data_IF_243313654770
#
_entry.id   IF_243313654770
#
_cell.length_a   1.000
_cell.length_b   1.000
_cell.length_c   1.000
_cell.angle_alpha   90.00
_cell.angle_beta   90.00
_cell.angle_gamma   90.00
#
_symmetry.space_group_name_H-M   'P 1'
#
loop_
_entity.id
_entity.type
_entity.pdbx_description
1 polymer ?
#
# COMPACT_ATOMS: atom_id res chain seq x y z
N UNK A 1 26.21 14.21 19.38
CA UNK A 1 24.77 13.43 18.85
C UNK A 1 23.59 14.64 19.52
N UNK A 2 23.24 15.23 18.20
CA UNK A 2 22.15 16.40 18.87
C UNK A 2 20.92 16.10 19.23
N UNK A 3 20.49 15.05 19.86
CA UNK A 3 18.84 15.01 20.21
C UNK A 3 17.92 16.12 19.86
N UNK A 4 17.09 16.00 18.92
CA UNK A 4 16.04 17.14 18.71
C UNK A 4 14.70 16.83 18.89
N UNK A 5 14.05 18.11 18.98
CA UNK A 5 13.01 17.78 20.22
C UNK A 5 11.90 16.93 19.74
N UNK A 6 12.05 16.36 18.44
CA UNK A 6 11.04 15.18 17.59
C UNK A 6 11.84 13.79 18.20
N UNK A 7 13.19 13.23 18.12
CA UNK A 7 13.32 12.16 19.01
C UNK A 7 12.92 12.38 20.27
N UNK A 8 13.39 13.39 21.16
CA UNK A 8 12.75 13.61 22.58
C UNK A 8 11.50 13.26 22.75
N UNK A 9 10.64 13.77 21.85
CA UNK A 9 8.92 13.06 22.24
C UNK A 9 8.66 11.84 21.51
N UNK A 10 9.37 11.21 20.79
CA UNK A 10 9.38 9.52 20.13
C UNK A 10 10.14 9.21 20.95
N UNK A 11 11.33 9.35 21.85
CA UNK A 11 11.53 8.61 23.24
C UNK A 11 10.13 8.25 24.35
N UNK A 12 9.84 9.71 24.61
CA UNK A 12 8.88 9.90 25.44
C UNK A 12 7.52 9.06 25.41
N UNK A 13 7.36 9.22 24.04
CA UNK A 13 6.16 8.16 23.74
C UNK A 13 6.67 6.75 23.75
N UNK A 14 7.01 6.32 23.29
CA UNK A 14 7.93 5.07 23.52
C UNK A 14 8.20 4.55 25.46
N UNK A 15 8.19 5.49 26.01
CA UNK A 15 8.53 5.18 27.37
C UNK A 15 7.58 4.00 27.86
N UNK A 16 6.11 4.47 27.64
CA UNK A 16 5.02 3.00 28.42
C UNK A 16 5.34 1.95 27.40
N UNK A 17 5.73 1.50 26.33
CA UNK A 17 6.23 0.07 25.87
C UNK A 17 7.63 -0.43 26.28
N UNK A 18 7.99 0.89 26.95
CA UNK A 18 9.74 -0.01 27.75
C UNK A 18 9.29 -1.33 28.55
N UNK A 19 8.30 -1.40 29.46
CA UNK A 19 7.91 -2.66 29.96
C UNK A 19 7.37 -3.96 29.10
N UNK A 20 6.89 -3.92 28.11
CA UNK A 20 6.19 -4.88 27.17
C UNK A 20 7.21 -5.11 26.05
N UNK A 21 8.57 -4.55 25.91
CA UNK A 21 9.50 -4.35 25.10
C UNK A 21 10.72 -5.53 26.11
N UNK A 22 10.72 -4.85 27.37
CA UNK A 22 11.89 -6.13 28.30
C UNK A 22 11.27 -6.67 28.04
N UNK A 23 9.91 -7.43 28.53
CA UNK A 23 9.08 -8.56 28.94
C UNK A 23 9.45 -9.69 27.31
N UNK A 24 9.01 -9.19 26.34
CA UNK A 24 9.36 -9.95 25.46
C UNK A 24 10.53 -10.17 25.03
N UNK A 25 11.73 -9.65 25.00
CA UNK A 25 12.65 -9.90 24.95
C UNK A 25 13.37 -10.65 25.84
N UNK A 26 12.84 -10.69 27.38
CA UNK A 26 13.27 -11.64 28.12
C UNK A 26 12.78 -13.10 27.83
N UNK A 27 11.56 -13.08 27.53
CA UNK A 27 11.15 -14.30 27.27
C UNK A 27 11.27 -15.09 26.36
N UNK A 28 11.74 -14.20 25.48
CA UNK A 28 12.38 -14.73 23.70
C UNK A 28 13.84 -14.97 24.13
N UNK A 29 14.13 -14.74 24.92
CA UNK A 29 16.05 -14.89 24.69
C UNK A 29 16.13 -16.67 25.78
N UNK A 30 15.02 -16.31 26.73
CA UNK A 30 14.83 -17.51 27.87
C UNK A 30 14.05 -18.27 27.01
N UNK A 31 13.61 -18.57 25.69
CA UNK A 31 13.19 -19.33 25.56
C UNK A 31 12.05 -19.89 26.01
N UNK A 32 11.31 -18.85 26.51
CA UNK A 32 10.14 -18.89 27.40
C UNK A 32 8.88 -18.66 26.68
N UNK A 33 8.84 -17.99 25.19
CA UNK A 33 7.88 -17.58 24.21
C UNK A 33 7.81 -18.66 23.44
N UNK A 34 6.50 -19.12 22.94
CA UNK A 34 6.35 -20.26 21.85
C UNK A 34 6.48 -19.72 20.95
N UNK A 35 6.59 -18.17 20.52
CA UNK A 35 6.71 -17.71 19.29
C UNK A 35 8.39 -17.38 18.93
N UNK A 36 9.34 -17.86 20.40
CA UNK A 36 10.99 -17.60 20.54
C UNK A 36 11.56 -19.02 19.28
N UNK A 37 10.63 -19.84 19.13
CA UNK A 37 11.02 -21.22 17.91
C UNK A 37 11.49 -20.88 16.66
N UNK A 38 10.26 -19.53 16.59
CA UNK A 38 9.90 -19.24 14.70
C UNK A 38 10.63 -18.27 14.08
N UNK A 39 10.42 -17.36 15.27
CA UNK A 39 10.85 -15.88 15.10
C UNK A 39 12.27 -15.53 15.24
N UNK A 40 12.68 -14.33 15.06
CA UNK A 40 14.07 -13.82 15.65
C UNK A 40 13.57 -12.89 16.69
N UNK A 41 14.15 -12.79 17.75
CA UNK A 41 14.24 -11.57 18.38
C UNK A 41 13.36 -10.37 17.64
N UNK A 42 13.72 -9.98 16.56
CA UNK A 42 13.77 -8.68 16.07
C UNK A 42 11.91 -8.13 15.99
N UNK A 43 11.95 -9.48 15.09
CA UNK A 43 10.65 -9.59 14.59
C UNK A 43 9.56 -10.10 15.63
N UNK A 44 9.89 -10.59 17.22
CA UNK A 44 9.17 -10.67 18.17
C UNK A 44 8.68 -8.96 18.54
N UNK A 45 9.86 -8.73 18.81
CA UNK A 45 9.74 -7.04 19.19
C UNK A 45 8.47 -6.13 18.43
N UNK A 46 8.81 -6.47 17.07
CA UNK A 46 8.37 -5.66 16.29
C UNK A 46 6.81 -5.92 16.41
N UNK A 47 6.43 -7.18 16.32
CA UNK A 47 5.02 -7.95 16.77
C UNK A 47 4.68 -7.30 17.67
N UNK A 48 5.17 -7.50 19.26
CA UNK A 48 4.57 -7.00 20.28
C UNK A 48 4.32 -5.30 20.08
N UNK A 49 5.11 -4.70 19.91
CA UNK A 49 5.28 -3.28 19.94
C UNK A 49 3.77 -2.90 18.36
N UNK A 50 3.43 -3.17 17.67
CA UNK A 50 2.49 -3.38 16.22
C UNK A 50 1.16 -3.77 17.14
N UNK A 51 1.09 -4.86 17.90
CA UNK A 51 -0.10 -5.04 18.81
C UNK A 51 -0.53 -4.30 19.43
N UNK A 52 0.49 -3.81 20.13
CA UNK A 52 0.23 -2.74 21.34
C UNK A 52 0.24 -1.53 21.04
N UNK A 53 0.75 -1.01 19.99
CA UNK A 53 -0.07 0.32 18.94
C UNK A 53 -1.57 0.05 18.45
N UNK A 54 -2.07 -1.19 18.30
CA UNK A 54 -3.15 -1.45 17.62
C UNK A 54 -4.37 -1.57 18.62
N UNK A 55 -4.07 -2.04 19.64
CA UNK A 55 -4.95 -2.10 21.04
C UNK A 55 -4.58 -0.95 21.84
N UNK A 56 -5.49 0.06 21.42
CA UNK A 56 -5.12 1.53 22.48
C UNK A 56 -6.03 1.65 23.23
N UNK A 57 -5.72 2.34 24.58
CA UNK A 57 -6.83 1.97 25.84
C UNK A 57 -8.20 3.56 25.67
N UNK A 58 -7.43 3.70 24.79
CA UNK A 58 -8.43 5.34 24.75
C UNK A 58 -8.27 5.49 22.89
N UNK A 59 -9.69 5.31 22.72
CA UNK A 59 -9.86 5.80 21.08
C UNK A 59 -9.87 7.30 20.51
N UNK A 60 -8.77 7.20 19.38
CA UNK A 60 -8.22 8.07 18.69
C UNK A 60 -9.06 8.51 17.46
N UNK A 61 -8.89 9.89 16.95
CA UNK A 61 -9.56 10.07 15.93
C UNK A 61 -9.09 9.60 14.73
N UNK A 62 -9.99 9.35 13.15
CA UNK A 62 -9.24 8.53 12.17
C UNK A 62 -7.88 9.43 12.07
N UNK A 63 -8.45 11.06 11.74
CA UNK A 63 -7.20 11.76 11.20
C UNK A 63 -5.93 12.04 12.25
N UNK A 64 -6.37 11.86 13.27
CA UNK A 64 -5.14 12.06 14.32
C UNK A 64 -4.21 10.60 13.97
N UNK A 65 -4.57 8.92 14.01
CA UNK A 65 -3.46 7.84 13.42
C UNK A 65 -3.41 8.30 12.12
N UNK A 66 -4.25 9.00 11.45
CA UNK A 66 -3.47 8.80 9.48
C UNK A 66 -2.73 10.08 10.05
N UNK A 67 -2.60 11.31 10.71
CA UNK A 67 -1.19 12.18 10.39
C UNK A 67 -0.04 11.33 11.36
N UNK A 68 -0.36 10.53 12.29
CA UNK A 68 1.00 9.62 12.88
C UNK A 68 1.17 8.66 12.10
N UNK A 69 0.32 8.04 11.00
CA UNK A 69 1.27 6.73 10.46
C UNK A 69 1.44 7.69 8.81
N UNK A 70 1.28 8.18 8.50
CA UNK A 70 1.98 8.84 7.19
C UNK A 70 2.68 10.33 7.40
N UNK A 71 3.24 10.21 8.64
CA UNK A 71 4.53 11.19 9.48
C UNK A 71 5.98 10.42 8.71
N UNK A 72 6.15 11.62 7.52
CA UNK A 72 7.52 11.58 6.56
C UNK A 72 8.70 11.74 7.40
N UNK A 73 9.84 10.43 8.02
CA UNK A 73 10.83 11.21 8.54
C UNK A 73 12.19 11.78 7.88
N UNK A 74 11.84 11.65 6.38
CA UNK A 74 12.74 12.05 5.61
C UNK A 74 13.98 10.15 5.21
N UNK A 75 13.95 10.29 4.01
CA UNK A 75 15.03 9.32 3.34
C UNK A 75 16.03 9.47 3.95
N UNK A 76 17.20 8.20 4.24
CA UNK A 76 18.15 8.32 4.35
C UNK A 76 18.59 6.96 4.40
N UNK A 77 20.14 7.04 4.11
CA UNK A 77 20.76 5.65 3.50
C UNK A 77 21.13 5.36 2.08
N UNK A 78 21.18 3.99 1.90
CA UNK A 78 21.19 3.34 0.51
C UNK A 78 20.10 3.57 0.06
N UNK A 79 18.99 4.32 -0.40
CA UNK A 79 18.23 4.69 -1.29
C UNK A 79 18.30 5.79 -1.56
N UNK A 80 17.58 5.81 -2.70
CA UNK A 80 17.62 6.94 -3.75
C UNK A 80 15.75 7.63 -3.83
N UNK A 81 15.51 8.27 -3.73
CA UNK A 81 13.67 9.22 -3.50
C UNK A 81 13.99 10.28 -4.55
N UNK A 82 12.90 9.61 -4.78
CA UNK A 82 12.89 11.40 -6.15
C UNK A 82 10.91 11.07 -6.49
N UNK A 83 10.90 12.39 -5.64
CA UNK A 83 9.20 11.99 -5.60
C UNK A 83 7.98 13.15 -6.84
N UNK A 84 7.06 12.55 -7.43
CA UNK A 84 6.43 12.83 -8.27
C UNK A 84 4.90 13.04 -8.21
N UNK A 85 4.39 13.49 -8.91
CA UNK A 85 2.80 13.75 -8.51
C UNK A 85 2.27 13.88 -10.11
N UNK A 86 2.06 12.79 -10.73
CA UNK A 86 1.07 12.81 -11.67
C UNK A 86 -0.29 13.51 -12.00
N UNK A 87 0.06 14.73 -13.08
CA UNK A 87 -1.39 15.34 -13.31
C UNK A 87 -2.27 14.88 -13.86
N UNK A 88 -3.33 15.14 -13.47
CA UNK A 88 -4.75 14.48 -14.10
C UNK A 88 -4.73 14.34 -16.11
N UNK A 89 -5.27 13.64 -16.70
CA UNK A 89 -5.71 14.32 -17.67
C UNK A 89 -6.70 15.16 -17.81
N UNK A 90 -6.98 16.21 -18.63
CA UNK A 90 -7.77 17.48 -18.88
C UNK A 90 -9.43 16.42 -19.26
N UNK A 91 -9.28 15.11 -19.75
CA UNK A 91 -10.41 14.82 -20.03
C UNK A 91 -10.66 13.28 -19.06
N UNK A 92 -12.10 12.72 -18.99
CA UNK A 92 -12.49 11.78 -17.70
C UNK A 92 -12.61 10.29 -17.96
N UNK A 93 -11.78 10.02 -19.65
CA UNK A 93 -11.97 8.74 -19.78
C UNK A 93 -11.61 7.90 -18.96
N UNK A 94 -10.02 8.06 -18.27
CA UNK A 94 -9.70 6.69 -17.37
C UNK A 94 -10.69 6.67 -15.77
N UNK A 95 -11.23 7.77 -15.38
CA UNK A 95 -12.41 7.66 -14.55
C UNK A 95 -13.48 6.92 -14.76
N UNK A 96 -14.26 7.14 -16.30
CA UNK A 96 -15.59 7.14 -16.91
C UNK A 96 -15.34 5.60 -17.22
N UNK A 97 -14.06 4.66 -17.62
CA UNK A 97 -13.91 3.69 -17.88
C UNK A 97 -13.75 3.07 -16.35
N UNK A 98 -12.98 3.01 -14.92
CA UNK A 98 -13.08 2.82 -13.88
C UNK A 98 -14.63 2.26 -13.62
N UNK A 99 -15.53 3.69 -13.80
CA UNK A 99 -16.70 3.55 -12.95
C UNK A 99 -17.51 2.51 -13.71
N UNK A 100 -17.44 2.62 -14.85
CA UNK A 100 -18.42 1.68 -16.04
C UNK A 100 -18.00 0.66 -15.90
N UNK A 101 -16.95 0.38 -15.33
CA UNK A 101 -16.17 -1.29 -14.83
C UNK A 101 -16.89 -1.76 -13.75
N UNK A 102 -16.56 -0.57 -12.70
CA UNK A 102 -17.19 -1.14 -11.47
C UNK A 102 -18.78 -1.20 -11.19
N UNK A 103 -19.69 -0.35 -12.44
CA UNK A 103 -20.99 -1.10 -12.39
C UNK A 103 -21.34 -2.48 -12.93
N UNK A 104 -20.89 -2.72 -14.05
CA UNK A 104 -20.53 -3.83 -14.55
C UNK A 104 -20.52 -4.74 -14.01
N UNK A 105 -19.06 -5.32 -13.45
CA UNK A 105 -18.69 -6.01 -12.32
C UNK A 105 -19.78 -6.75 -11.39
N UNK A 106 -20.28 -5.50 -10.86
CA UNK A 106 -21.24 -5.18 -9.59
C UNK A 106 -22.84 -6.44 -10.07
N UNK A 107 -22.60 -6.49 -11.07
CA UNK A 107 -24.12 -7.50 -12.15
C UNK A 107 -25.62 -6.48 -11.91
N UNK A 108 -26.85 -7.66 -12.35
CA UNK A 108 -27.82 -7.32 -12.25
C UNK A 108 -28.29 -8.47 -10.70
N UNK A 109 -27.73 -8.84 -10.17
CA UNK A 109 -28.16 -9.42 -9.19
C UNK A 109 -28.46 -9.11 -7.47
N UNK A 110 -28.20 -7.65 -7.58
CA UNK A 110 -28.70 -7.31 -6.79
C UNK A 110 -29.76 -6.13 -7.46
N UNK A 111 -31.16 -6.05 -6.91
CA UNK A 111 -32.16 -4.72 -7.99
C UNK A 111 -31.28 -3.06 -7.21
N UNK A 112 -31.37 -2.51 -8.23
CA UNK A 112 -30.41 -1.27 -8.49
C UNK A 112 -30.98 -0.83 -7.38
N UNK A 113 -32.28 -0.79 -6.73
CA UNK A 113 -33.05 0.26 -5.78
C UNK A 113 -32.69 -0.04 -4.22
N UNK A 114 -31.46 -1.06 -3.63
CA UNK A 114 -30.79 -0.93 -3.01
C UNK A 114 -29.33 -1.37 -2.22
N UNK A 115 -28.42 -0.93 -3.74
CA UNK A 115 -27.43 -0.28 -3.43
C UNK A 115 -27.19 1.34 -3.35
N UNK A 116 -26.43 1.62 -2.54
CA UNK A 116 -26.07 3.44 -2.69
C UNK A 116 -24.93 2.99 -4.00
N UNK A 117 -25.19 4.24 -4.94
CA UNK A 117 -24.62 4.82 -5.96
C UNK A 117 -22.63 4.75 -5.98
N UNK A 118 -22.19 4.11 -6.20
CA UNK A 118 -20.84 4.26 -6.34
C UNK A 118 -20.86 5.65 -6.45
N UNK A 119 -19.98 6.28 -5.20
CA UNK A 119 -18.92 7.41 -5.39
C UNK A 119 -18.34 8.11 -6.60
N UNK A 120 -18.37 8.95 -7.62
CA UNK A 120 -17.55 8.93 -8.37
C UNK A 120 -16.56 9.83 -7.94
N UNK A 121 -14.90 9.49 -8.13
CA UNK A 121 -13.94 10.18 -7.25
C UNK A 121 -13.38 11.27 -8.38
N UNK A 122 -12.54 12.46 -7.81
CA UNK A 122 -12.33 13.40 -8.61
C UNK A 122 -10.80 13.10 -8.67
N UNK A 123 -10.70 13.15 -10.30
CA UNK A 123 -9.04 13.32 -10.79
C UNK A 123 -8.60 14.39 -10.51
N UNK A 124 -7.66 13.99 -9.65
CA UNK A 124 -6.16 15.06 -9.10
C UNK A 124 -4.86 14.31 -9.75
N UNK A 125 -4.19 15.24 -9.15
CA UNK A 125 -2.56 14.87 -9.01
C UNK A 125 -2.58 13.91 -8.09
N UNK A 126 -2.03 12.68 -8.64
CA UNK A 126 -1.07 12.01 -8.12
C UNK A 126 -0.26 11.39 -7.74
N UNK A 127 0.43 11.54 -6.49
CA UNK A 127 1.56 11.74 -5.90
C UNK A 127 1.98 10.28 -5.79
N UNK A 128 3.16 9.89 -5.87
CA UNK A 128 4.10 8.87 -5.61
C UNK A 128 5.66 9.43 -5.46
N UNK A 129 6.09 7.64 -4.88
CA UNK A 129 7.81 8.11 -5.03
C UNK A 129 8.28 7.17 -5.63
N UNK A 130 9.31 7.58 -6.12
CA UNK A 130 10.38 6.36 -7.08
C UNK A 130 11.34 6.85 -6.14
N UNK A 131 11.57 5.17 -5.87
CA UNK A 131 12.59 4.63 -4.93
C UNK A 131 13.89 3.33 -5.54
N UNK A 132 14.75 3.59 -5.48
CA UNK A 132 16.18 2.83 -5.76
C UNK A 132 16.85 2.55 -4.88
N UNK A 133 17.94 1.86 -5.03
CA UNK A 133 19.02 1.17 -4.62
C UNK A 133 20.35 1.96 -4.82
N UNK A 134 20.61 2.73 -3.46
CA UNK A 134 21.80 3.91 -3.66
C UNK A 134 23.24 2.42 -3.24
N UNK A 135 23.74 2.45 -3.53
CA UNK A 135 25.00 1.47 -3.78
C UNK A 135 25.76 2.20 -2.66
N UNK A 136 26.24 3.34 -3.01
CA UNK A 136 27.61 3.90 -2.30
C UNK A 136 27.50 4.93 -1.40
N UNK A 137 26.23 5.12 -0.81
CA UNK A 137 25.40 5.80 0.06
C UNK A 137 25.76 5.41 1.70
N UNK A 138 26.48 5.97 2.83
CA UNK A 138 26.50 5.70 3.96
C UNK A 138 24.93 5.25 4.79
N UNK A 139 25.09 4.64 6.30
CA UNK A 139 24.23 4.34 6.31
C UNK A 139 22.98 5.03 6.93
N UNK A 140 23.47 6.37 7.36
CA UNK A 140 22.50 7.93 7.80
C UNK A 140 22.68 8.51 6.37
N UNK A 141 23.20 8.55 5.48
CA UNK A 141 23.51 9.98 4.57
C UNK A 141 21.90 10.26 3.96
N UNK A 142 22.05 11.54 4.21
CA UNK A 142 21.05 12.00 3.55
C UNK A 142 20.98 12.17 1.87
N UNK A 143 20.10 12.60 1.56
CA UNK A 143 19.90 12.81 -0.14
C UNK A 143 20.56 13.53 -0.80
N UNK A 144 21.16 13.83 -1.91
CA UNK A 144 21.84 14.65 -2.25
C UNK A 144 20.99 15.61 -2.59
N UNK A 145 21.48 16.94 -2.36
CA UNK A 145 20.74 18.01 -2.50
C UNK A 145 20.93 18.22 -3.90
N UNK A 146 19.54 18.04 -4.52
CA UNK A 146 19.47 18.38 -5.75
C UNK A 146 17.66 17.93 -6.21
N UNK A 147 17.26 18.52 -7.59
CA UNK A 147 16.34 18.31 -8.16
C UNK A 147 15.71 16.80 -8.13
N UNK A 148 14.32 16.70 -8.06
CA UNK A 148 13.86 15.05 -8.17
C UNK A 148 14.23 14.61 -9.39
N UNK A 149 14.19 15.45 -10.20
CA UNK A 149 14.62 15.31 -11.62
C UNK A 149 16.01 14.37 -11.82
N UNK A 150 16.94 15.12 -11.51
CA UNK A 150 18.19 14.66 -11.34
C UNK A 150 18.46 13.61 -10.23
N UNK A 151 17.36 13.44 -8.79
CA UNK A 151 17.34 12.35 -8.38
C UNK A 151 16.82 11.07 -8.74
N UNK A 152 15.89 11.08 -10.29
CA UNK A 152 15.76 10.13 -10.88
C UNK A 152 16.18 9.77 -11.80
N UNK A 153 17.28 10.76 -12.36
CA UNK A 153 18.35 10.50 -13.25
C UNK A 153 19.53 9.43 -12.46
N UNK A 154 19.96 9.92 -10.99
CA UNK A 154 21.16 9.51 -10.28
C UNK A 154 20.71 7.95 -9.87
N UNK A 155 19.49 8.12 -9.39
CA UNK A 155 18.72 6.73 -9.35
C UNK A 155 18.74 5.57 -11.06
N UNK A 156 18.24 6.04 -11.92
CA UNK A 156 18.19 5.27 -13.01
C UNK A 156 19.65 4.78 -14.06
N UNK A 157 20.66 5.64 -13.29
CA UNK A 157 22.33 5.26 -13.18
C UNK A 157 22.58 4.00 -12.73
N UNK A 158 21.83 3.87 -11.42
CA UNK A 158 22.22 2.87 -10.47
C UNK A 158 21.66 1.39 -11.12
N UNK A 159 20.55 1.74 -12.33
CA UNK A 159 19.58 0.36 -12.43
C UNK A 159 20.28 -0.56 -13.29
N UNK A 160 20.54 -1.58 -12.88
CA UNK A 160 20.63 -2.73 -14.09
C UNK A 160 19.46 -3.67 -14.76
N UNK A 161 18.47 -3.44 -14.17
CA UNK A 161 17.12 -4.32 -15.33
C UNK A 161 16.21 -2.82 -15.39
N UNK A 162 15.49 -2.89 -16.37
CA UNK A 162 14.20 -2.10 -17.05
C UNK A 162 13.37 -2.06 -15.79
N UNK A 163 12.85 -3.72 -15.27
CA UNK A 163 11.95 -3.33 -13.89
C UNK A 163 11.44 -2.98 -13.24
N UNK A 164 10.80 -2.27 -13.48
CA UNK A 164 9.51 -1.03 -12.55
C UNK A 164 8.49 -1.61 -11.89
N UNK A 165 8.87 -1.68 -10.46
CA UNK A 165 7.34 -2.25 -9.36
C UNK A 165 6.49 -1.07 -8.90
N UNK A 166 5.05 -1.22 -9.51
CA UNK A 166 4.13 -0.31 -8.67
C UNK A 166 3.78 -0.61 -7.83
N UNK A 167 4.01 -0.41 -6.69
CA UNK A 167 3.94 -0.57 -5.39
C UNK A 167 2.93 -0.10 -4.72
N UNK A 168 1.76 -0.61 -4.36
CA UNK A 168 0.54 -0.06 -3.74
C UNK A 168 0.78 -0.43 -1.97
N UNK A 169 1.41 0.16 -0.86
CA UNK A 169 1.33 0.33 0.60
C UNK A 169 0.17 -0.54 0.97
N UNK A 170 0.46 -1.06 2.18
CA UNK A 170 -0.37 -1.77 2.85
C UNK A 170 -1.04 -0.40 4.44
N UNK A 171 -1.85 -0.70 5.16
CA UNK A 171 -2.38 0.08 5.65
C UNK A 171 -4.20 0.38 6.00
N UNK A 172 -4.65 -0.55 5.42
CA UNK A 172 -5.75 -0.95 5.96
C UNK A 172 -7.12 -0.20 4.69
N UNK A 173 -6.03 0.88 3.77
CA UNK A 173 -7.01 2.06 3.34
C UNK A 173 -7.46 2.91 4.22
N UNK A 174 -6.96 3.46 5.17
CA UNK A 174 -6.95 4.39 6.18
C UNK A 174 -5.70 5.30 6.72
N UNK A 175 -4.76 4.05 6.76
CA UNK A 175 -3.06 4.22 7.15
C UNK A 175 -2.26 4.42 5.92
N UNK A 176 -0.51 5.22 6.90
CA UNK A 176 0.65 4.76 6.02
C UNK A 176 0.52 4.78 4.90
N UNK A 177 1.61 5.49 3.89
CA UNK A 177 2.23 5.95 3.29
C UNK A 177 3.19 5.51 2.20
N UNK A 178 3.75 6.27 0.91
CA UNK A 178 5.13 5.71 0.65
C UNK A 178 6.26 5.81 1.51
N UNK A 179 6.47 6.44 2.33
CA UNK A 179 7.43 6.63 3.23
C UNK A 179 7.63 5.37 4.17
N UNK A 180 6.43 5.06 4.77
CA UNK A 180 6.28 4.13 5.75
C UNK A 180 6.80 2.55 4.89
N UNK A 181 6.70 2.52 3.68
CA UNK A 181 7.30 1.21 2.94
C UNK A 181 8.78 1.51 1.97
N UNK A 182 9.69 2.76 2.48
CA UNK A 182 10.62 2.91 1.99
C UNK A 182 11.69 1.46 2.20
N UNK A 183 11.77 1.46 2.83
CA UNK A 183 12.09 -0.35 3.37
C UNK A 183 12.35 -1.10 2.90
N UNK A 184 10.90 -2.03 2.26
CA UNK A 184 10.57 -2.92 1.60
C UNK A 184 10.59 -1.96 -0.17
N UNK A 185 10.53 -1.18 -0.48
CA UNK A 185 10.78 -0.87 -1.98
C UNK A 185 12.17 -0.45 -1.90
N UNK A 186 13.42 -0.07 -1.21
CA UNK A 186 14.45 0.21 -1.54
C UNK A 186 15.07 -1.86 -1.18
N UNK A 187 14.73 -2.74 -0.53
CA UNK A 187 14.95 -4.15 -0.82
C UNK A 187 14.59 -4.75 -2.14
N UNK A 188 13.19 -4.11 -2.46
CA UNK A 188 12.78 -4.89 -3.69
C UNK A 188 13.74 -4.27 -4.88
N UNK A 189 13.59 -3.00 -4.71
CA UNK A 189 14.51 -2.67 -5.84
C UNK A 189 16.31 -2.54 -5.75
N UNK A 190 16.80 -3.65 -4.96
CA UNK A 190 18.10 -3.75 -4.58
C UNK A 190 18.02 -5.58 -4.82
N UNK A 191 17.41 -6.09 -4.67
CA UNK A 191 16.97 -7.34 -5.38
C UNK A 191 16.41 -7.71 -7.08
N UNK A 192 15.92 -7.00 -7.33
CA UNK A 192 15.47 -6.94 -8.85
C UNK A 192 16.42 -6.27 -9.66
N UNK A 193 17.44 -5.52 -9.24
CA UNK A 193 18.22 -4.13 -10.08
C UNK A 193 17.40 -3.02 -10.61
N UNK A 194 15.86 -3.04 -10.45
CA UNK A 194 15.14 -1.92 -10.99
C UNK A 194 14.71 -0.89 -9.89
N UNK A 195 13.21 -0.13 -10.20
CA UNK A 195 13.20 0.94 -8.99
C UNK A 195 11.61 0.32 -9.01
N UNK A 196 11.12 0.84 -7.55
CA UNK A 196 9.68 0.98 -7.12
C UNK A 196 9.35 2.40 -7.96
N UNK A 197 7.87 2.73 -8.00
CA UNK A 197 6.48 3.30 -7.88
C UNK A 197 5.84 3.23 -6.92
N UNK A 198 6.03 3.85 -5.82
CA UNK A 198 5.05 4.17 -4.86
C UNK A 198 3.84 5.27 -4.64
N UNK A 199 2.76 4.43 -4.81
CA UNK A 199 1.62 5.68 -4.92
C UNK A 199 1.14 5.87 -3.77
N UNK A 200 0.99 7.06 -3.71
CA UNK A 200 0.37 7.96 -2.48
C UNK A 200 -0.98 7.94 -3.01
N UNK A 201 -1.89 6.47 -2.69
CA UNK A 201 -2.99 7.00 -2.98
C UNK A 201 -3.73 7.56 -1.88
N UNK A 202 -5.12 8.08 -2.43
CA UNK A 202 -5.74 8.82 -1.56
C UNK A 202 -6.80 7.91 0.23
N UNK A 203 -6.52 8.36 0.99
CA UNK A 203 -7.41 7.72 2.01
C UNK A 203 -8.67 7.85 2.87
N UNK A 204 -9.27 6.60 2.74
CA UNK A 204 -10.62 6.79 3.43
C UNK A 204 -10.66 7.22 4.77
N UNK A 205 -11.31 7.66 5.43
CA UNK A 205 -12.85 8.27 5.10
C UNK A 205 -12.55 9.84 4.36
N UNK A 206 -12.28 9.97 3.86
CA UNK A 206 -12.15 11.05 3.19
C UNK A 206 -12.19 10.95 1.77
N UNK A 207 -11.52 9.97 1.08
CA UNK A 207 -11.90 9.48 -0.29
C UNK A 207 -11.90 8.01 -0.13
N UNK A 208 -12.96 7.85 -0.08
CA UNK A 208 -13.71 6.37 -0.14
C UNK A 208 -13.26 5.78 -1.34
N UNK A 209 -13.59 4.66 -1.31
CA UNK A 209 -14.25 3.40 -2.44
C UNK A 209 -14.63 4.14 -3.61
N UNK A 210 -14.13 4.16 -5.02
CA UNK A 210 -13.32 3.27 -5.30
C UNK A 210 -11.76 4.60 -5.56
N UNK A 211 -11.68 5.70 -4.97
CA UNK A 211 -11.07 6.85 -5.00
C UNK A 211 -9.10 6.12 -5.15
N UNK A 212 -8.96 5.35 -4.09
CA UNK A 212 -7.58 4.44 -4.35
C UNK A 212 -7.19 3.98 -5.31
N UNK A 213 -8.48 3.15 -5.94
CA UNK A 213 -8.18 2.55 -7.28
C UNK A 213 -8.74 3.02 -8.36
N UNK A 214 -8.94 4.70 -8.29
CA UNK A 214 -8.77 5.83 -9.29
C UNK A 214 -7.62 5.89 -9.46
N UNK A 215 -6.62 6.48 -8.36
CA UNK A 215 -5.03 7.07 -8.18
C UNK A 215 -3.93 5.77 -8.48
N UNK A 216 -4.35 4.49 -8.09
CA UNK A 216 -3.77 2.95 -8.94
C UNK A 216 -3.52 3.01 -10.18
N UNK A 217 -5.19 3.55 -10.79
CA UNK A 217 -5.10 3.34 -11.94
C UNK A 217 -4.22 4.16 -12.89
N UNK A 218 -4.70 5.36 -12.54
CA UNK A 218 -3.76 6.63 -12.98
C UNK A 218 -2.14 6.48 -13.18
N UNK A 219 -1.28 5.89 -11.55
CA UNK A 219 -0.53 5.41 -11.54
C UNK A 219 0.02 4.63 -12.94
N UNK A 220 -0.73 3.63 -12.99
CA UNK A 220 -0.49 2.55 -14.19
C UNK A 220 -0.49 3.31 -15.64
N UNK A 221 -1.03 4.37 -15.65
CA UNK A 221 -1.36 4.29 -16.93
C UNK A 221 -0.33 6.06 -17.32
N UNK A 222 0.06 6.83 -16.28
CA UNK A 222 1.49 7.64 -16.57
C UNK A 222 3.08 6.53 -16.11
N UNK A 223 2.71 5.41 -15.54
CA UNK A 223 3.87 4.70 -15.66
C UNK A 223 4.13 4.40 -17.74
N UNK A 224 2.93 3.90 -17.85
CA UNK A 224 2.90 3.14 -19.59
C UNK A 224 2.98 4.19 -20.59
N UNK A 225 2.67 5.58 -20.02
CA UNK A 225 2.07 6.65 -21.22
C UNK A 225 1.94 7.97 -20.28
N UNK A 226 3.57 8.54 -20.46
CA UNK A 226 3.66 9.41 -19.15
C UNK A 226 2.90 10.64 -19.60
N UNK A 227 2.41 10.97 -18.91
CA UNK A 227 2.13 12.76 -19.28
C UNK A 227 3.31 13.42 -19.89
N UNK A 228 3.02 14.49 -20.74
CA UNK A 228 3.94 15.32 -21.60
C UNK A 228 5.35 16.01 -20.71
N UNK A 229 4.89 16.39 -19.20
CA UNK A 229 5.94 17.20 -18.75
C UNK A 229 6.64 16.26 -17.32
N UNK A 230 6.28 14.88 -18.08
CA UNK A 230 6.83 13.76 -17.12
C UNK A 230 8.46 13.79 -17.35
N UNK A 231 9.22 13.89 -15.98
CA UNK A 231 10.60 13.61 -16.26
C UNK A 231 11.40 12.09 -15.83
N UNK A 232 10.18 10.86 -16.53
CA UNK A 232 10.53 9.34 -16.39
C UNK A 232 9.81 8.89 -17.96
N UNK A 233 10.72 8.22 -18.21
CA UNK A 233 10.55 7.78 -19.61
C UNK A 233 9.57 6.84 -19.88
N UNK A 234 8.39 6.13 -21.02
CA UNK A 234 7.54 5.66 -20.76
C UNK A 234 8.07 3.80 -20.42
N UNK A 235 7.16 3.40 -19.60
CA UNK A 235 7.92 1.93 -19.18
C UNK A 235 6.87 1.13 -19.47
N UNK A 236 7.43 0.01 -20.31
CA UNK A 236 7.39 -1.00 -21.27
C UNK A 236 6.13 -2.23 -20.09
N UNK A 237 5.40 -2.17 -20.77
CA UNK A 237 4.27 -2.92 -19.66
C UNK A 237 4.70 -4.79 -19.19
N UNK A 238 5.70 -5.42 -19.81
CA UNK A 238 6.49 -6.62 -20.15
C UNK A 238 7.65 -5.76 -18.91
N UNK A 239 7.90 -5.08 -18.69
CA UNK A 239 8.62 -4.50 -17.80
C UNK A 239 8.13 -4.19 -16.06
N UNK A 240 6.49 -3.84 -16.15
CA UNK A 240 6.08 -3.59 -15.51
C UNK A 240 5.37 -4.53 -13.99
N UNK A 241 5.94 -4.52 -12.96
CA UNK A 241 5.07 -5.41 -12.12
C UNK A 241 4.19 -4.81 -10.95
N UNK A 242 2.69 -5.09 -10.91
CA UNK A 242 2.08 -4.44 -9.72
C UNK A 242 2.47 -5.10 -8.40
N UNK A 243 2.51 -4.64 -7.36
CA UNK A 243 2.97 -5.00 -5.92
C UNK A 243 2.10 -4.05 -4.63
N UNK A 244 2.08 -5.29 -3.59
CA UNK A 244 1.28 -4.55 -2.65
C UNK A 244 1.22 -5.56 -1.73
N UNK A 245 1.44 -4.96 -0.36
CA UNK A 245 0.84 -5.74 0.87
C UNK A 245 -0.10 -5.50 1.71
N UNK A 246 -1.08 -6.49 2.44
CA UNK A 246 -2.11 -6.42 2.93
C UNK A 246 -3.48 -5.55 2.03
N UNK A 247 -3.87 -4.53 2.84
CA UNK A 247 -4.80 -3.46 1.66
C UNK A 247 -3.72 -3.37 0.58
N UNK A 248 -3.14 -2.86 -0.02
CA UNK A 248 -2.06 -2.55 -1.07
C UNK A 248 -2.09 -3.55 -1.79
N UNK A 249 -1.75 -4.62 -1.02
CA UNK A 249 -1.92 -6.19 -1.98
C UNK A 249 -3.40 -6.69 -2.24
N UNK A 250 -4.91 -5.73 -1.53
CA UNK A 250 -5.74 -6.03 -2.05
C UNK A 250 -6.08 -4.92 -3.33
N UNK A 251 -5.31 -3.81 -3.13
CA UNK A 251 -5.42 -2.99 -4.49
C UNK A 251 -4.93 -3.57 -5.22
N UNK A 252 -3.68 -3.77 -5.21
CA UNK A 252 -3.12 -4.20 -6.45
C UNK A 252 -3.92 -5.68 -7.32
N UNK A 253 -4.76 -6.00 -6.58
CA UNK A 253 -5.31 -7.54 -6.98
C UNK A 253 -7.05 -6.67 -7.89
N UNK A 254 -7.30 -5.71 -7.35
CA UNK A 254 -8.44 -4.91 -7.63
C UNK A 254 -7.98 -4.13 -9.43
N UNK A 255 -6.58 -3.54 -9.35
CA UNK A 255 -6.13 -2.97 -10.06
C UNK A 255 -6.03 -4.12 -11.85
N UNK A 256 -5.57 -5.23 -11.07
CA UNK A 256 -5.73 -6.10 -12.04
C UNK A 256 -6.75 -6.58 -12.83
N UNK A 257 -7.90 -7.21 -11.72
CA UNK A 257 -8.81 -7.11 -12.28
C UNK A 257 -9.74 -6.15 -12.99
N UNK A 258 -9.40 -4.76 -12.75
CA UNK A 258 -9.82 -3.80 -14.02
C UNK A 258 -9.05 -3.66 -14.93
N UNK A 259 -7.69 -4.09 -14.77
CA UNK A 259 -6.88 -4.01 -16.32
C UNK A 259 -7.33 -5.31 -16.96
N UNK A 260 -7.99 -6.53 -16.46
CA UNK A 260 -8.30 -7.62 -17.59
C UNK A 260 -9.95 -7.43 -17.66
N UNK A 261 -10.33 -6.42 -17.05
CA UNK A 261 -11.59 -6.46 -17.69
C UNK A 261 -11.82 -5.16 -18.77
N UNK A 262 -11.03 -4.23 -18.57
CA UNK A 262 -10.75 -2.95 -19.56
C UNK A 262 -10.51 -3.59 -20.89
N UNK A 263 -9.55 -4.76 -20.66
CA UNK A 263 -8.61 -5.47 -21.70
C UNK A 263 -9.53 -6.21 -22.74
N UNK A 264 -10.58 -7.02 -21.97
CA UNK A 264 -11.75 -7.99 -22.94
C UNK A 264 -12.28 -6.88 -23.47
N UNK A 265 -12.93 -6.16 -23.33
CA UNK A 265 -13.66 -4.49 -24.11
C UNK A 265 -13.00 -4.35 -24.88
N UNK A 266 -11.18 -4.72 -25.27
CA UNK A 266 -11.03 -4.29 -26.29
C UNK A 266 -10.88 -2.66 -26.66
N UNK A 267 -11.05 -1.67 -25.98
CA UNK A 267 -11.78 -0.66 -25.82
C UNK A 267 -10.59 0.60 -25.38
N UNK A 268 -10.19 1.49 -25.93
CA UNK A 268 -8.91 2.27 -25.62
C UNK A 268 -9.54 3.61 -24.67
N UNK A 269 -8.76 3.78 -23.94
CA UNK A 269 -9.05 5.00 -22.88
C UNK A 269 -8.26 6.10 -23.79
N UNK A 270 -9.23 7.27 -23.47
CA UNK A 270 -8.61 8.74 -24.24
C UNK A 270 -7.58 9.06 -22.87
N UNK A 271 -6.67 9.60 -22.73
CA UNK A 271 -5.37 9.51 -21.80
C UNK A 271 -4.05 10.77 -22.97
N UNK A 272 -4.46 12.44 -21.85
CA UNK A 272 -3.69 13.63 -22.37
C UNK A 272 -3.85 13.95 -23.87
N UNK A 273 -5.43 13.27 -24.15
CA UNK A 273 -5.89 13.33 -25.64
C UNK A 273 -5.17 12.31 -26.63
N UNK A 274 -4.96 11.30 -26.12
CA UNK A 274 -5.00 10.50 -27.39
C UNK A 274 -5.35 8.94 -26.49
N UNK A 275 -5.76 8.49 -27.73
CA UNK A 275 -6.56 6.74 -27.46
C UNK A 275 -5.25 6.02 -27.41
N UNK A 276 -5.20 5.38 -25.65
CA UNK A 276 -4.53 4.78 -25.47
C UNK A 276 -4.91 3.77 -24.75
N UNK A 277 -3.93 1.75 -25.16
CA UNK A 277 -4.47 0.93 -25.11
C UNK A 277 -4.52 0.53 -23.38
N UNK A 278 -4.94 -0.49 -23.00
CA UNK A 278 -4.68 -0.98 -21.34
C UNK A 278 -4.07 -2.45 -21.79
N UNK A 279 -2.50 -2.14 -21.58
CA UNK A 279 -2.07 -3.50 -22.19
C UNK A 279 -2.10 -3.86 -20.58
N UNK A 280 -1.72 -5.25 -20.12
CA UNK A 280 -1.15 -5.95 -19.23
C UNK A 280 -0.01 -5.93 -18.77
N UNK A 281 0.23 -6.09 -17.27
CA UNK A 281 1.56 -5.63 -16.57
C UNK A 281 2.15 -7.03 -16.99
N UNK A 282 3.96 -7.10 -16.84
CA UNK A 282 4.09 -8.45 -16.94
C UNK A 282 3.65 -9.77 -15.40
N UNK A 283 2.98 -9.05 -14.58
CA UNK A 283 2.61 -9.84 -12.92
C UNK A 283 2.29 -9.05 -11.98
N UNK A 284 1.85 -9.63 -11.07
CA UNK A 284 1.40 -9.07 -10.00
C UNK A 284 2.22 -10.14 -8.79
N UNK A 285 2.71 -9.54 -7.93
CA UNK A 285 3.33 -10.05 -6.87
C UNK A 285 2.64 -8.83 -5.40
N UNK A 286 2.26 -10.12 -4.64
CA UNK A 286 1.12 -9.56 -3.20
C UNK A 286 1.79 -10.20 -1.92
N UNK A 287 1.51 -9.31 -1.33
CA UNK A 287 2.38 -10.25 0.29
C UNK A 287 0.94 -9.69 1.14
N UNK A 288 0.41 -11.16 2.08
CA UNK A 288 -0.69 -11.03 2.73
C UNK A 288 -1.58 -9.83 2.06
N UNK A 289 -2.46 -10.33 0.83
CA UNK A 289 -3.52 -9.37 0.74
C UNK A 289 -4.83 -9.75 1.18
N UNK A 290 -5.44 -8.34 1.74
CA UNK A 290 -6.41 -8.39 2.53
C UNK A 290 -8.03 -8.86 1.56
N UNK A 291 -8.40 -10.19 1.15
CA UNK A 291 -8.88 -9.93 0.10
C UNK A 291 -10.54 -10.32 0.92
N UNK A 292 -10.69 -10.46 2.14
CA UNK A 292 -12.05 -10.60 2.55
C UNK A 292 -12.50 -9.13 3.41
N UNK A 293 -13.13 -8.44 2.63
CA UNK A 293 -13.99 -6.97 3.61
C UNK A 293 -14.85 -7.62 4.49
N UNK A 294 -15.21 -8.78 4.36
CA UNK A 294 -16.83 -8.93 5.32
C UNK A 294 -16.17 -9.76 6.65
N UNK A 295 -15.01 -10.25 6.13
CA UNK A 295 -14.33 -11.10 7.53
C UNK A 295 -15.17 -12.34 7.55
N UNK A 296 -15.51 -13.56 6.72
CA UNK A 296 -16.42 -14.47 6.59
C UNK A 296 -15.35 -15.30 6.39
N UNK A 297 -14.31 -15.53 5.82
CA UNK A 297 -13.45 -16.61 5.83
C UNK A 297 -13.41 -16.98 7.39
N UNK A 298 -13.30 -19.16 7.04
CA UNK A 298 -13.22 -19.50 8.40
C UNK A 298 -11.96 -19.27 9.37
N UNK A 299 -10.79 -18.73 8.60
CA UNK A 299 -9.64 -18.20 9.19
C UNK A 299 -10.11 -17.38 10.18
N UNK A 300 -10.97 -16.32 10.29
CA UNK A 300 -11.49 -15.46 11.16
C UNK A 300 -12.23 -15.84 12.34
N UNK A 301 -12.93 -17.55 12.04
CA UNK A 301 -14.11 -17.66 13.03
C UNK A 301 -13.52 -18.88 13.81
N UNK A 302 -12.58 -19.64 13.59
CA UNK A 302 -11.86 -20.49 14.63
C UNK A 302 -11.72 -19.38 15.31
N UNK A 303 -12.13 -20.54 16.67
CA UNK A 303 -12.39 -20.45 18.34
C UNK A 303 -10.85 -20.37 19.08
N UNK A 304 -9.59 -20.56 18.18
CA UNK A 304 -8.30 -20.02 18.76
C UNK A 304 -7.64 -19.32 18.00
N UNK A 305 -7.38 -18.18 18.10
CA UNK A 305 -5.93 -17.35 17.44
C UNK A 305 -5.10 -18.58 17.20
N UNK A 306 -4.63 -18.30 15.62
CA UNK A 306 -3.79 -19.50 15.23
C UNK A 306 -2.38 -18.39 16.00
N UNK A 307 -1.64 -19.85 16.80
CA UNK A 307 -0.48 -19.19 16.93
C UNK A 307 0.77 -17.92 16.86
N UNK A 308 0.64 -17.76 15.38
CA UNK A 308 1.07 -16.80 14.46
C UNK A 308 0.02 -15.53 14.24
N UNK A 309 -1.26 -15.00 14.51
CA UNK A 309 -2.21 -14.38 14.54
C UNK A 309 -1.52 -12.76 15.00
N UNK A 310 -0.95 -11.77 14.20
CA UNK A 310 -0.98 -10.99 15.16
C UNK A 310 -2.32 -10.23 15.32
N UNK A 311 -3.17 -10.40 14.42
CA UNK A 311 -4.58 -9.35 14.61
C UNK A 311 -5.16 -9.73 15.64
N UNK A 312 -5.79 -8.66 16.60
CA UNK A 312 -6.83 -9.38 17.37
C UNK A 312 -8.02 -9.75 16.81
N UNK A 313 -8.52 -10.93 16.78
CA UNK A 313 -9.84 -11.03 16.95
C UNK A 313 -10.78 -10.09 17.07
N UNK A 314 -11.86 -10.10 16.75
CA UNK A 314 -12.96 -9.17 17.18
C UNK A 314 -13.37 -9.73 18.26
N UNK A 315 -13.53 -9.53 19.33
CA UNK A 315 -14.23 -9.75 20.64
C UNK A 315 -15.61 -9.88 20.30
N UNK A 316 -16.07 -11.48 19.95
CA UNK A 316 -17.26 -11.62 19.60
C UNK A 316 -18.25 -11.16 20.53
N UNK A 317 -18.43 -9.90 20.34
CA UNK A 317 -20.03 -9.33 20.42
C UNK A 317 -21.24 -10.15 20.76
N UNK A 318 -21.42 -10.59 21.98
CA UNK A 318 -22.74 -11.21 22.08
C UNK A 318 -24.07 -11.09 21.55
N UNK A 319 -23.90 -9.72 20.81
CA UNK A 319 -24.97 -9.38 19.54
C UNK A 319 -24.48 -10.39 18.07
N UNK A 320 -24.99 -10.58 17.61
CA UNK A 320 -25.29 -11.30 16.44
C UNK A 320 -24.86 -10.18 15.48
N UNK A 321 -24.12 -9.65 14.67
CA UNK A 321 -24.46 -8.75 13.43
C UNK A 321 -24.95 -10.41 12.42
N UNK A 322 -25.93 -10.35 12.32
CA UNK A 322 -26.69 -11.14 11.40
C UNK A 322 -26.43 -10.39 10.05
N UNK A 323 -25.44 -10.59 9.21
CA UNK A 323 -25.35 -10.22 7.58
C UNK A 323 -25.08 -11.41 6.64
N UNK A 324 -24.46 -12.58 7.53
CA UNK A 324 -24.12 -13.58 6.55
C UNK A 324 -24.42 -15.47 6.70
N UNK A 325 -25.33 -15.19 8.14
CA UNK A 325 -25.76 -17.02 8.30
C UNK A 325 -27.09 -17.20 7.51
N UNK A 326 -26.57 -17.42 6.04
CA UNK A 326 -27.61 -18.19 5.54
C UNK A 326 -26.57 -19.10 4.30
N UNK A 327 -26.95 -20.35 4.78
CA UNK A 327 -26.34 -21.40 3.76
C UNK A 327 -25.04 -21.67 3.18
N UNK A 328 -23.83 -22.28 3.77
CA UNK A 328 -23.02 -23.14 2.82
C UNK A 328 -23.76 -24.04 3.81
N UNK A 329 -24.36 -25.35 3.54
CA UNK A 329 -24.96 -26.56 3.60
C UNK A 329 -24.66 -27.04 2.65
N UNK A 330 -23.40 -27.99 2.38
CA UNK A 330 -23.41 -28.90 1.36
C UNK A 330 -23.27 -28.97 -0.02
N UNK A 331 -22.50 -28.62 -1.15
CA UNK A 331 -22.29 -29.69 -1.96
C UNK A 331 -20.79 -30.00 -1.75
#
# INVERSE_FOLDING_TARGET
MKITAATLKAAWASLPLLPLVARVALLHILQLSDAAEYLDLRSSLLVAVFRAMLVTSKPRSISDIQKFTTRDSGPQGSIWVSRYAAPPPPETGIRDALIDTVERLAGPRHSKSHRPPVPVPDLVDVEAEWTGYRAGAARNEPLPSMSERERYHGMMRECTTPTTILYLHGGAYYLCDPSTHRPTTKKLAKLTGGRCYSVRYRLAPQHPFPSALLDAFVSYFALLYPPPDAYHDPVQPEHLVIAGDSAGGNLALALLQLLMELRNQDAPILWHGELRQVPLPAGVAVNSPWLDMTQSAPTWEMGTPTPYDFLPKPETSTSPTRCCRTRWRRW
#
